data_IF_139814583241
#
_entry.id   IF_139814583241
#
_cell.length_a   1.000
_cell.length_b   1.000
_cell.length_c   1.000
_cell.angle_alpha   90.00
_cell.angle_beta   90.00
_cell.angle_gamma   90.00
#
_symmetry.space_group_name_H-M   'P 1'
#
loop_
_entity.id
_entity.type
_entity.pdbx_description
1 polymer ?
#
# COMPACT_ATOMS: atom_id res chain seq x y z
N UNK A 1 16.92 -14.85 -56.02
CA UNK A 1 15.43 -15.28 -55.90
C UNK A 1 15.01 -15.44 -54.76
N UNK A 2 15.31 -16.61 -54.48
CA UNK A 2 14.66 -17.66 -53.50
C UNK A 2 15.50 -17.43 -52.26
N UNK A 3 16.26 -16.80 -52.38
CA UNK A 3 16.60 -16.18 -50.65
C UNK A 3 16.14 -14.98 -50.20
N UNK A 4 15.76 -14.11 -50.74
CA UNK A 4 14.82 -13.05 -50.30
C UNK A 4 13.65 -13.53 -50.34
N UNK A 5 12.55 -14.21 -50.36
CA UNK A 5 11.42 -14.81 -49.91
C UNK A 5 11.71 -15.24 -48.24
N UNK A 6 12.61 -16.24 -48.59
CA UNK A 6 12.79 -16.90 -47.11
C UNK A 6 13.11 -15.97 -45.95
N UNK A 7 13.95 -14.47 -46.37
CA UNK A 7 14.40 -13.44 -45.25
C UNK A 7 13.25 -12.87 -45.03
N UNK A 8 12.21 -12.83 -45.90
CA UNK A 8 10.71 -11.85 -46.25
C UNK A 8 9.40 -12.48 -44.70
N UNK A 9 9.74 -13.77 -45.10
CA UNK A 9 8.68 -14.59 -44.00
C UNK A 9 9.67 -14.76 -42.75
N UNK A 10 10.71 -14.78 -42.83
CA UNK A 10 11.37 -14.62 -41.58
C UNK A 10 11.10 -13.53 -40.55
N UNK A 11 11.10 -12.56 -41.38
CA UNK A 11 10.80 -11.11 -40.77
C UNK A 11 9.01 -11.00 -40.32
N UNK A 12 8.18 -11.60 -41.21
CA UNK A 12 6.52 -11.80 -40.52
C UNK A 12 6.46 -12.60 -39.41
N UNK A 13 7.40 -13.90 -39.64
CA UNK A 13 7.28 -14.35 -38.17
C UNK A 13 8.02 -14.25 -36.97
N UNK A 14 9.26 -12.91 -37.19
CA UNK A 14 9.14 -12.25 -35.76
C UNK A 14 8.51 -11.37 -35.35
N UNK A 15 8.02 -10.73 -36.40
CA UNK A 15 6.80 -9.42 -35.96
C UNK A 15 5.66 -9.89 -35.53
N UNK A 16 5.03 -11.21 -36.54
CA UNK A 16 4.24 -11.80 -35.59
C UNK A 16 4.27 -12.19 -34.29
N UNK A 17 5.40 -12.87 -33.88
CA UNK A 17 5.72 -13.81 -32.87
C UNK A 17 5.91 -12.37 -31.61
N UNK A 18 6.40 -10.80 -32.83
CA UNK A 18 6.61 -10.00 -31.49
C UNK A 18 5.17 -9.47 -30.92
N UNK A 19 4.19 -9.56 -31.57
CA UNK A 19 2.95 -8.93 -31.24
C UNK A 19 2.57 -9.73 -29.87
N UNK A 20 2.63 -11.13 -29.90
CA UNK A 20 2.02 -11.95 -28.61
C UNK A 20 3.02 -12.22 -27.52
N UNK A 21 4.41 -12.30 -27.95
CA UNK A 21 5.38 -12.30 -27.02
C UNK A 21 5.12 -10.93 -26.21
N UNK A 22 5.25 -9.95 -26.63
CA UNK A 22 4.94 -8.82 -25.93
C UNK A 22 4.07 -8.25 -24.63
N UNK A 23 2.68 -8.62 -25.54
CA UNK A 23 1.70 -8.40 -24.09
C UNK A 23 1.31 -9.99 -23.27
N UNK A 24 2.13 -10.78 -23.76
CA UNK A 24 2.59 -12.07 -22.95
C UNK A 24 3.38 -11.66 -21.46
N UNK A 25 4.61 -11.05 -22.27
CA UNK A 25 5.43 -11.09 -21.58
C UNK A 25 4.68 -9.93 -20.15
N UNK A 26 4.82 -9.04 -20.46
CA UNK A 26 3.92 -7.72 -19.99
C UNK A 26 3.12 -8.05 -18.85
N UNK A 27 2.31 -8.80 -18.85
CA UNK A 27 0.89 -9.66 -18.41
C UNK A 27 1.63 -9.99 -17.45
N UNK A 28 2.58 -11.04 -17.44
CA UNK A 28 2.73 -12.34 -16.79
C UNK A 28 4.17 -11.92 -16.18
N UNK A 29 4.95 -11.13 -16.71
CA UNK A 29 6.37 -10.68 -15.96
C UNK A 29 6.30 -9.51 -15.68
N UNK A 30 6.37 -7.99 -16.50
CA UNK A 30 6.47 -6.90 -15.97
C UNK A 30 5.28 -6.51 -15.45
N UNK A 31 4.37 -6.57 -15.23
CA UNK A 31 3.11 -5.92 -14.43
C UNK A 31 3.24 -6.77 -12.82
N UNK A 32 2.93 -7.79 -12.69
CA UNK A 32 3.79 -8.63 -11.29
C UNK A 32 4.76 -8.14 -10.34
N UNK A 33 5.97 -8.11 -11.48
CA UNK A 33 7.36 -7.82 -11.00
C UNK A 33 6.94 -6.18 -10.00
N UNK A 34 6.63 -5.28 -11.16
CA UNK A 34 6.38 -3.79 -10.99
C UNK A 34 5.60 -3.62 -9.66
N UNK A 35 4.98 -4.47 -9.77
CA UNK A 35 3.45 -4.62 -8.31
C UNK A 35 4.09 -4.71 -7.10
N UNK A 36 4.86 -5.71 -7.23
CA UNK A 36 5.98 -6.71 -5.97
C UNK A 36 6.76 -5.05 -5.72
N UNK A 37 7.32 -4.68 -6.32
CA UNK A 37 8.82 -4.13 -6.92
C UNK A 37 7.93 -3.04 -5.30
N UNK A 38 6.76 -1.99 -5.88
CA UNK A 38 6.09 -0.88 -5.50
C UNK A 38 5.38 -1.05 -4.22
N UNK A 39 4.97 -2.53 -4.05
CA UNK A 39 4.30 -3.07 -2.70
C UNK A 39 5.71 -2.99 -1.54
N UNK A 40 6.69 -3.66 -1.60
CA UNK A 40 7.74 -3.44 -1.16
C UNK A 40 8.22 -2.83 -0.55
N UNK A 41 8.54 -1.26 -1.05
CA UNK A 41 8.51 0.04 -1.05
C UNK A 41 7.88 0.85 -0.48
N UNK A 42 6.95 0.90 -0.76
CA UNK A 42 5.52 1.55 -0.31
C UNK A 42 5.64 0.80 1.35
N UNK A 43 5.45 -0.31 1.42
CA UNK A 43 5.75 -0.98 3.49
C UNK A 43 6.77 -0.76 3.76
N UNK A 44 7.96 -0.37 3.33
CA UNK A 44 9.15 -0.24 3.45
C UNK A 44 8.85 1.32 4.11
N UNK A 45 8.23 2.12 3.31
CA UNK A 45 8.20 3.50 3.41
C UNK A 45 7.38 3.41 4.55
N UNK A 46 5.88 2.98 5.07
CA UNK A 46 5.19 3.00 5.81
C UNK A 46 5.58 2.64 6.96
N UNK A 47 5.97 1.97 7.15
CA UNK A 47 6.98 1.23 8.36
C UNK A 47 7.69 2.53 9.08
N UNK A 48 8.76 2.99 8.03
CA UNK A 48 9.66 4.38 8.68
C UNK A 48 8.48 5.27 9.39
N UNK A 49 7.78 5.69 8.80
CA UNK A 49 6.72 6.71 8.95
C UNK A 49 6.08 6.43 10.08
N UNK A 50 5.91 5.34 9.97
CA UNK A 50 5.02 4.54 11.72
C UNK A 50 6.18 4.48 13.14
N UNK A 51 7.07 4.47 12.43
CA UNK A 51 8.62 4.70 13.31
C UNK A 51 8.83 5.32 13.35
N UNK A 52 8.72 6.59 12.64
CA UNK A 52 9.01 8.25 12.71
C UNK A 52 8.01 8.74 13.46
N UNK A 53 6.51 8.61 13.37
CA UNK A 53 5.22 9.26 14.32
C UNK A 53 5.49 8.21 15.84
N UNK A 54 5.45 7.23 15.76
CA UNK A 54 6.22 6.53 17.28
C UNK A 54 6.78 7.19 18.40
N UNK A 55 8.28 7.45 17.38
CA UNK A 55 8.92 7.93 18.26
C UNK A 55 8.87 9.33 18.44
N UNK A 56 8.44 10.57 17.08
CA UNK A 56 7.85 11.67 17.91
C UNK A 56 6.98 11.77 18.56
N UNK A 57 5.81 11.39 18.61
CA UNK A 57 4.73 11.22 19.63
C UNK A 57 4.98 10.57 21.30
N UNK A 58 6.47 9.90 21.12
CA UNK A 58 6.59 8.73 22.20
C UNK A 58 6.47 9.45 23.54
N UNK A 59 7.08 10.46 23.74
CA UNK A 59 7.32 11.66 24.52
C UNK A 59 5.88 12.15 24.74
N UNK A 60 5.47 12.73 24.19
CA UNK A 60 3.99 13.74 24.33
C UNK A 60 2.08 12.62 24.65
N UNK A 61 2.91 11.53 24.45
CA UNK A 61 1.79 10.21 24.60
C UNK A 61 1.88 10.13 26.13
N UNK A 62 2.70 9.81 27.00
CA UNK A 62 2.94 9.15 27.93
C UNK A 62 2.64 8.00 28.46
N UNK A 63 2.93 7.03 29.43
CA UNK A 63 2.64 5.91 30.19
C UNK A 63 1.16 5.64 30.33
N UNK A 64 0.41 6.74 29.76
CA UNK A 64 -1.30 6.53 29.76
C UNK A 64 -1.88 5.29 29.32
N UNK A 65 -2.74 4.40 30.32
CA UNK A 65 -3.66 3.68 29.33
C UNK A 65 -4.39 3.65 28.24
N UNK A 66 -4.66 5.06 27.89
CA UNK A 66 -5.51 6.20 27.55
C UNK A 66 -4.54 6.76 26.53
N UNK A 67 -4.32 6.49 24.93
CA UNK A 67 -4.11 7.36 24.16
C UNK A 67 -4.48 8.81 24.19
N UNK A 68 -4.47 9.96 25.04
CA UNK A 68 -5.27 11.29 24.71
C UNK A 68 -4.15 11.38 23.59
N UNK A 69 -5.24 11.62 22.49
CA UNK A 69 -4.67 12.95 21.02
C UNK A 69 -5.18 14.59 21.72
N UNK A 70 -4.03 14.82 22.49
CA UNK A 70 -4.69 16.52 22.07
C UNK A 70 -4.79 16.83 20.76
N UNK A 71 -5.42 18.21 21.15
CA UNK A 71 -5.70 18.74 19.51
C UNK A 71 -4.17 18.94 18.71
N UNK A 72 -3.01 19.47 19.56
CA UNK A 72 -2.08 19.60 18.91
C UNK A 72 -1.34 18.36 18.23
N UNK A 73 -1.33 17.13 18.88
CA UNK A 73 -0.65 15.75 18.42
C UNK A 73 -1.95 15.74 16.86
N UNK A 74 -3.42 15.55 17.26
CA UNK A 74 -4.36 15.76 15.96
C UNK A 74 -3.96 16.60 14.86
N UNK A 75 -3.27 17.87 15.18
CA UNK A 75 -3.06 18.66 14.15
C UNK A 75 -1.52 18.62 13.57
N UNK A 76 -1.04 18.22 14.50
CA UNK A 76 0.78 16.99 13.88
C UNK A 76 0.31 16.21 13.14
N UNK A 77 -0.46 14.95 13.19
CA UNK A 77 -0.81 14.15 12.56
C UNK A 77 -1.33 14.45 11.37
N UNK A 78 -2.02 15.13 11.03
CA UNK A 78 -2.79 15.68 9.94
C UNK A 78 -1.80 16.58 9.24
N UNK A 79 -1.07 17.73 9.11
CA UNK A 79 0.02 17.78 8.81
C UNK A 79 1.09 16.76 7.84
N UNK A 80 1.29 15.80 8.77
CA UNK A 80 2.20 14.87 8.92
C UNK A 80 1.55 14.04 7.23
N UNK A 81 0.71 13.92 7.47
CA UNK A 81 -1.04 13.03 6.77
C UNK A 81 -0.21 13.79 5.27
N UNK A 82 -0.79 14.89 5.10
CA UNK A 82 -1.23 16.03 3.85
C UNK A 82 1.16 15.84 3.17
N UNK A 83 1.85 16.13 4.05
CA UNK A 83 3.37 16.37 3.50
C UNK A 83 3.39 14.95 2.84
N UNK A 84 3.35 14.02 3.49
CA UNK A 84 3.49 12.61 2.88
C UNK A 84 2.48 12.15 1.81
N UNK A 85 1.57 12.99 1.13
CA UNK A 85 0.47 12.40 0.47
C UNK A 85 0.14 10.84 1.04
N UNK A 86 0.05 10.51 2.52
CA UNK A 86 -1.14 9.60 3.02
C UNK A 86 -2.21 9.71 2.73
N UNK A 87 -2.99 8.25 2.25
CA UNK A 87 -4.46 8.39 2.27
C UNK A 87 -5.56 8.35 3.47
N UNK A 88 -4.95 8.35 4.59
CA UNK A 88 -5.56 7.63 5.82
C UNK A 88 -4.31 7.17 6.98
N UNK A 89 -4.46 7.60 8.21
CA UNK A 89 -3.68 6.86 9.24
C UNK A 89 -4.44 6.71 10.28
N UNK A 90 -4.50 5.49 10.89
CA UNK A 90 -5.66 4.23 11.75
C UNK A 90 -4.40 4.37 13.15
N UNK A 91 -5.14 5.13 14.41
CA UNK A 91 -4.03 4.04 15.54
C UNK A 91 -5.39 3.53 16.11
N UNK A 92 -4.56 2.44 16.64
CA UNK A 92 -5.32 0.93 17.27
C UNK A 92 -4.80 0.75 18.35
N UNK A 93 -5.92 0.21 19.61
CA UNK A 93 -5.58 0.12 20.69
C UNK A 93 -4.79 -1.43 20.46
N UNK A 94 -4.64 -2.07 21.56
CA UNK A 94 -3.95 -3.47 22.05
C UNK A 94 -5.37 -4.54 21.87
N UNK A 95 -6.25 -4.37 21.40
CA UNK A 95 -7.18 -5.11 20.88
C UNK A 95 -7.97 -4.83 19.87
N UNK A 96 -7.10 -4.25 19.23
CA UNK A 96 -7.52 -4.29 18.00
C UNK A 96 -8.90 -2.86 17.77
N UNK A 97 -8.81 -2.15 18.97
CA UNK A 97 -10.18 -0.98 18.64
C UNK A 97 -9.35 -0.27 17.96
N UNK A 98 -10.04 0.35 16.78
CA UNK A 98 -9.90 2.37 16.51
C UNK A 98 -9.86 2.82 17.39
N UNK A 99 -8.54 3.71 17.81
CA UNK A 99 -8.93 4.60 18.83
C UNK A 99 -8.83 6.19 18.14
N UNK A 100 -7.98 6.34 17.11
CA UNK A 100 -8.16 7.29 16.09
C UNK A 100 -7.60 6.94 14.39
N UNK A 101 -8.68 8.26 13.65
CA UNK A 101 -8.52 7.86 12.26
C UNK A 101 -8.56 9.47 11.72
N UNK A 102 -7.40 9.80 10.68
CA UNK A 102 -7.22 10.91 9.59
C UNK A 102 -8.44 11.26 8.64
N UNK A 103 -9.72 9.88 8.78
CA UNK A 103 -10.50 9.96 7.44
C UNK A 103 -12.18 10.34 8.46
N UNK A 104 -12.69 11.28 7.82
CA UNK A 104 -13.91 11.76 8.22
C UNK A 104 -14.63 10.70 7.86
N UNK A 105 -14.66 10.07 7.48
CA UNK A 105 -15.64 9.15 6.81
C UNK A 105 -15.34 7.45 7.48
N UNK A 106 -15.49 7.38 8.81
CA UNK A 106 -15.30 5.88 9.23
C UNK A 106 -16.56 5.80 10.18
N UNK A 107 -17.64 4.93 9.19
CA UNK A 107 -18.27 4.44 10.27
C UNK A 107 -17.55 3.23 10.25
N UNK A 108 -18.29 2.45 11.15
CA UNK A 108 -17.94 1.45 11.96
C UNK A 108 -18.07 -0.15 11.41
N UNK A 109 -17.63 -0.26 10.07
CA UNK A 109 -17.97 -0.93 8.82
C UNK A 109 -17.01 -2.16 9.82
N UNK A 110 -18.00 -3.98 9.32
CA UNK A 110 -17.74 -4.83 9.71
C UNK A 110 -16.58 -5.61 9.52
N UNK A 111 -16.11 -5.27 8.03
CA UNK A 111 -14.78 -5.40 7.66
C UNK A 111 -13.74 -5.87 8.42
N UNK A 112 -13.32 -5.56 9.25
CA UNK A 112 -12.53 -5.42 10.21
C UNK A 112 -12.08 -6.79 10.90
N UNK A 113 -12.55 -8.01 11.65
CA UNK A 113 -12.32 -8.34 11.61
C UNK A 113 -11.00 -10.00 11.15
N UNK A 114 -11.17 -10.04 10.08
CA UNK A 114 -10.19 -11.08 9.39
C UNK A 114 -8.91 -9.79 9.50
N UNK A 115 -8.93 -8.73 8.64
CA UNK A 115 -7.79 -7.85 8.93
C UNK A 115 -7.22 -7.55 10.02
N UNK A 116 -7.92 -7.31 10.62
CA UNK A 116 -7.17 -7.03 12.54
C UNK A 116 -6.74 -7.89 13.32
N UNK A 117 -7.61 -9.54 13.13
CA UNK A 117 -7.04 -10.03 14.31
C UNK A 117 -6.15 -11.42 13.20
N UNK A 118 -5.59 -11.15 12.19
CA UNK A 118 -4.63 -11.81 11.61
C UNK A 118 -3.46 -10.99 11.58
N UNK A 119 -3.24 -9.52 11.38
CA UNK A 119 -2.30 -9.04 10.71
C UNK A 119 -1.87 -7.48 11.62
N UNK A 120 -3.00 -7.16 12.66
CA UNK A 120 -2.72 -5.85 13.64
C UNK A 120 -2.30 -6.43 15.25
N UNK A 121 -3.09 -7.84 15.34
CA UNK A 121 -2.52 -8.58 16.67
C UNK A 121 -1.04 -9.19 16.57
N UNK A 122 -1.29 -9.50 15.33
CA UNK A 122 0.52 -10.53 15.48
C UNK A 122 1.74 -9.42 15.30
N UNK A 123 0.99 -7.84 15.31
CA UNK A 123 2.33 -7.01 15.06
C UNK A 123 2.91 -7.12 13.31
N UNK A 124 2.75 -8.11 12.69
CA UNK A 124 3.11 -8.58 11.49
C UNK A 124 2.54 -7.12 10.64
N UNK A 125 3.81 -7.13 9.70
CA UNK A 125 3.40 -6.29 8.92
C UNK A 125 2.83 -6.64 7.62
N UNK A 126 1.82 -5.94 6.46
CA UNK A 126 1.26 -6.44 5.73
C UNK A 126 0.80 -4.89 4.69
N UNK A 127 1.48 -5.30 3.37
CA UNK A 127 1.01 -4.74 2.25
C UNK A 127 0.24 -5.20 0.84
N UNK A 128 -0.54 -5.07 0.77
CA UNK A 128 -1.67 -5.71 -0.46
C UNK A 128 -2.08 -4.46 -1.61
N UNK A 129 -1.89 -4.47 -2.70
CA UNK A 129 -2.42 -3.54 -3.77
C UNK A 129 -3.64 -3.46 -3.78
N UNK A 130 -4.35 -2.75 -3.46
CA UNK A 130 -5.78 -2.26 -3.46
C UNK A 130 -6.24 -1.49 -5.01
N UNK A 131 -7.51 -1.85 -5.39
CA UNK A 131 -8.35 -1.10 -6.29
C UNK A 131 -8.71 0.26 -6.09
N UNK A 132 -8.51 1.33 -6.54
CA UNK A 132 -9.00 2.42 -5.70
C UNK A 132 -10.33 2.77 -5.73
N UNK A 133 -11.10 1.91 -6.57
CA UNK A 133 -12.61 2.24 -6.20
C UNK A 133 -13.10 1.24 -4.92
N UNK A 134 -12.04 0.31 -4.39
CA UNK A 134 -12.46 -0.77 -3.29
C UNK A 134 -12.07 0.54 -1.81
N UNK A 135 -11.18 1.27 -2.26
CA UNK A 135 -10.77 2.26 -1.03
C UNK A 135 -11.81 3.57 -0.62
N UNK A 136 -12.87 3.93 -1.59
CA UNK A 136 -13.70 4.89 -1.50
C UNK A 136 -15.18 4.52 -1.14
N UNK A 137 -15.62 2.86 -1.10
CA UNK A 137 -16.58 2.91 -0.61
C UNK A 137 -16.52 2.05 0.89
#
# INVERSE_FOLDING_TARGET
MLNQYKVVVAFLVIAFLSVIVLPVFTMLVATPMFRGHISSHTEREALRFAHHLRKSHQERIGDSRRLIFTKEITEDIQREKEDLNLLRINVFDNRGGLVYSTDPWTEESEEKEEYFEKIILKGEVFSEFMDSEKIRQ
#
